data_IF_048910957358
#
_entry.id   IF_048910957358
#
_cell.length_a   1.000
_cell.length_b   1.000
_cell.length_c   1.000
_cell.angle_alpha   90.00
_cell.angle_beta   90.00
_cell.angle_gamma   90.00
#
_symmetry.space_group_name_H-M   'P 1'
#
loop_
_entity.id
_entity.type
_entity.pdbx_description
1 polymer ?
#
# COMPACT_ATOMS: atom_id res chain seq x y z
N UNK A 1 35.73 -36.87 -19.24
CA UNK A 1 36.16 -35.67 -18.58
C UNK A 1 34.63 -35.38 -18.00
N UNK A 2 34.62 -35.24 -16.60
CA UNK A 2 33.58 -34.61 -16.00
C UNK A 2 33.50 -33.18 -16.18
N UNK A 3 33.24 -32.40 -16.85
CA UNK A 3 32.27 -31.06 -17.07
C UNK A 3 31.93 -30.89 -15.78
N UNK A 4 32.89 -29.68 -15.03
CA UNK A 4 32.61 -29.00 -13.50
C UNK A 4 32.26 -28.02 -14.72
N UNK A 5 30.90 -27.55 -13.56
CA UNK A 5 30.53 -26.69 -14.36
C UNK A 5 30.94 -25.13 -13.19
N UNK A 6 31.50 -24.21 -13.69
CA UNK A 6 31.61 -23.09 -12.74
C UNK A 6 30.56 -22.68 -12.07
N UNK A 7 30.89 -22.41 -10.76
CA UNK A 7 30.25 -21.73 -9.62
C UNK A 7 29.32 -21.02 -10.35
N UNK A 8 28.15 -20.36 -9.51
CA UNK A 8 27.03 -19.47 -10.24
C UNK A 8 27.68 -18.25 -9.37
N UNK A 9 27.53 -17.01 -9.92
CA UNK A 9 27.84 -15.83 -9.28
C UNK A 9 27.00 -15.50 -8.65
N UNK A 10 27.53 -14.54 -7.56
CA UNK A 10 26.76 -14.51 -6.82
C UNK A 10 25.71 -13.53 -7.33
N UNK A 11 24.01 -13.97 -6.84
CA UNK A 11 23.33 -13.12 -7.20
C UNK A 11 22.60 -12.17 -5.47
N UNK A 12 22.29 -10.68 -5.97
CA UNK A 12 21.84 -9.98 -4.66
C UNK A 12 20.69 -9.76 -4.75
N UNK A 13 19.13 -9.98 -4.38
CA UNK A 13 18.12 -9.70 -4.29
C UNK A 13 18.69 -8.33 -3.64
N UNK A 14 17.56 -7.27 -3.64
CA UNK A 14 16.92 -5.74 -3.39
C UNK A 14 15.65 -5.42 -3.30
N UNK A 15 14.87 -5.58 -2.04
CA UNK A 15 13.67 -5.23 -2.05
C UNK A 15 13.86 -3.14 -2.01
N UNK A 16 13.53 -2.65 -2.96
CA UNK A 16 13.15 -1.33 -2.65
C UNK A 16 11.78 -0.98 -2.77
N UNK A 17 11.55 0.04 -1.71
CA UNK A 17 10.08 0.25 -1.05
C UNK A 17 10.23 1.77 -1.62
N UNK A 18 9.34 1.87 -2.33
CA UNK A 18 8.42 3.21 -2.62
C UNK A 18 7.29 3.82 -2.46
N UNK A 19 7.29 5.00 -2.16
CA UNK A 19 5.92 5.88 -1.27
C UNK A 19 5.25 5.73 -2.25
N UNK A 20 3.88 6.13 -2.18
CA UNK A 20 2.85 6.37 -3.00
C UNK A 20 2.89 7.92 -3.24
N UNK A 21 2.48 8.48 -4.86
CA UNK A 21 2.41 9.66 -5.07
C UNK A 21 0.84 10.41 -4.10
N UNK A 22 0.94 11.71 -4.41
CA UNK A 22 0.04 11.95 -3.88
C UNK A 22 -1.88 11.35 -4.99
N UNK A 23 -1.64 11.78 -6.49
CA UNK A 23 -2.56 11.34 -6.65
C UNK A 23 -2.61 9.89 -6.36
N UNK A 24 -1.90 8.58 -6.41
CA UNK A 24 -1.80 7.13 -6.41
C UNK A 24 -2.44 6.81 -5.04
N UNK A 25 -2.09 7.57 -3.97
CA UNK A 25 -2.36 7.67 -2.49
C UNK A 25 -3.98 7.89 -2.56
N UNK A 26 -4.86 8.74 -2.81
CA UNK A 26 -6.08 9.53 -3.24
C UNK A 26 -6.86 8.17 -4.10
N UNK A 27 -6.56 7.65 -5.22
CA UNK A 27 -7.31 6.83 -5.94
C UNK A 27 -7.17 5.27 -4.94
N UNK A 28 -6.24 5.02 -4.32
CA UNK A 28 -5.96 4.27 -3.90
C UNK A 28 -7.11 3.65 -2.57
N UNK A 29 -6.68 4.85 -1.86
CA UNK A 29 -8.09 5.36 -0.75
C UNK A 29 -9.26 5.10 -1.20
N UNK A 30 -9.30 5.60 -2.73
CA UNK A 30 -10.98 6.00 -2.75
C UNK A 30 -11.48 4.59 -3.61
N UNK A 31 -11.02 3.21 -3.99
CA UNK A 31 -10.81 2.37 -4.83
C UNK A 31 -10.69 1.44 -3.37
N UNK A 32 -10.21 1.34 -2.62
CA UNK A 32 -10.26 0.62 -1.07
C UNK A 32 -10.90 0.97 -0.80
N UNK A 33 -12.09 2.00 -0.38
CA UNK A 33 -13.19 2.54 0.46
C UNK A 33 -14.55 2.19 -0.32
N UNK A 34 -14.33 2.08 -1.50
CA UNK A 34 -15.18 1.85 -2.95
C UNK A 34 -15.70 0.73 -2.18
N UNK A 35 -16.77 0.11 -1.35
CA UNK A 35 -17.40 -1.08 -1.39
C UNK A 35 -18.21 -1.45 -2.92
N UNK A 36 -17.40 -1.86 -4.09
CA UNK A 36 -18.15 -2.49 -5.51
C UNK A 36 -18.90 -3.36 -4.45
N UNK A 37 -20.45 -3.15 -4.25
CA UNK A 37 -21.74 -4.37 -4.31
C UNK A 37 -20.78 -5.88 -4.14
N UNK A 38 -21.15 -6.17 -3.04
CA UNK A 38 -21.38 -7.85 -3.13
C UNK A 38 -22.74 -7.90 -3.63
N UNK A 39 -22.70 -7.83 -4.83
CA UNK A 39 -23.97 -8.72 -4.84
C UNK A 39 -24.47 -10.16 -4.06
N UNK A 40 -24.91 -9.64 -3.39
CA UNK A 40 -25.41 -10.96 -2.37
C UNK A 40 -26.21 -11.96 -2.97
N UNK A 41 -25.68 -12.47 -3.90
CA UNK A 41 -26.16 -13.74 -4.83
C UNK A 41 -25.79 -14.73 -4.11
N UNK A 42 -27.09 -15.46 -3.54
CA UNK A 42 -26.71 -16.55 -2.65
C UNK A 42 -26.00 -17.97 -2.57
N UNK A 43 -25.22 -17.55 -4.18
CA UNK A 43 -24.20 -18.88 -4.36
C UNK A 43 -22.87 -18.08 -4.34
N UNK A 44 -21.90 -18.37 -3.40
CA UNK A 44 -20.44 -17.60 -3.17
C UNK A 44 -19.67 -17.22 -4.03
N UNK A 45 -19.88 -17.56 -5.61
CA UNK A 45 -18.93 -17.75 -6.61
C UNK A 45 -18.65 -16.11 -7.08
N UNK A 46 -19.39 -15.32 -7.04
CA UNK A 46 -19.26 -13.99 -7.49
C UNK A 46 -18.90 -13.02 -6.99
N UNK A 47 -18.75 -12.95 -5.45
CA UNK A 47 -17.79 -12.22 -4.62
C UNK A 47 -16.23 -12.56 -4.97
N UNK A 48 -15.94 -13.59 -4.90
CA UNK A 48 -14.37 -13.65 -5.74
C UNK A 48 -13.95 -12.68 -6.46
N UNK A 49 -14.57 -13.21 -7.57
CA UNK A 49 -14.68 -12.10 -8.67
C UNK A 49 -14.18 -10.72 -8.71
N UNK A 50 -15.70 -10.03 -8.15
CA UNK A 50 -15.70 -8.50 -7.49
C UNK A 50 -14.50 -8.12 -6.90
N UNK A 51 -14.02 -9.14 -6.19
CA UNK A 51 -12.39 -8.71 -5.14
C UNK A 51 -11.23 -8.96 -5.46
N UNK A 52 -11.25 -9.97 -6.49
CA UNK A 52 -10.06 -10.32 -7.59
C UNK A 52 -10.15 -9.27 -8.85
N UNK A 53 -11.25 -8.80 -9.01
CA UNK A 53 -11.07 -7.03 -9.62
C UNK A 53 -10.40 -6.35 -8.81
N UNK A 54 -10.92 -5.82 -7.58
CA UNK A 54 -10.59 -4.97 -6.71
C UNK A 54 -8.94 -5.18 -7.00
N UNK A 55 -8.58 -6.23 -6.48
CA UNK A 55 -6.76 -6.32 -6.30
C UNK A 55 -6.37 -6.14 -7.28
N UNK A 56 -7.55 -6.72 -8.59
CA UNK A 56 -6.43 -5.90 -10.07
C UNK A 56 -6.33 -4.43 -10.31
N UNK A 57 -7.25 -3.32 -9.92
CA UNK A 57 -7.14 -2.55 -9.82
C UNK A 57 -6.48 -1.57 -9.13
N UNK A 58 -6.29 -2.47 -7.55
CA UNK A 58 -5.35 -2.03 -6.70
C UNK A 58 -3.84 -1.81 -7.18
N UNK A 59 -3.86 -2.79 -7.96
CA UNK A 59 -1.78 -3.06 -8.42
C UNK A 59 -1.80 -2.05 -9.54
N UNK A 60 -2.63 -2.02 -10.36
CA UNK A 60 -2.73 -0.71 -11.22
C UNK A 60 -2.01 0.63 -11.21
N UNK A 61 -3.41 1.11 -9.87
CA UNK A 61 -2.58 2.22 -9.27
C UNK A 61 -0.87 2.28 -8.57
N UNK A 62 -0.80 1.05 -7.86
CA UNK A 62 0.50 1.51 -7.52
C UNK A 62 1.52 0.95 -8.64
N UNK A 63 0.96 0.53 -9.46
CA UNK A 63 2.08 0.71 -11.15
C UNK A 63 1.81 2.01 -11.75
N UNK A 64 1.01 2.65 -11.98
CA UNK A 64 0.75 3.89 -12.67
C UNK A 64 -0.43 4.35 -12.65
N UNK A 65 -1.26 5.25 -12.04
CA UNK A 65 -2.36 6.23 -12.04
C UNK A 65 -3.18 6.47 -13.78
N UNK A 66 -2.10 6.57 -15.05
CA UNK A 66 -2.58 6.46 -16.44
C UNK A 66 -2.94 5.10 -16.74
N UNK A 67 -3.13 4.16 -16.21
CA UNK A 67 -3.26 2.98 -16.73
C UNK A 67 -4.84 2.84 -16.15
N UNK A 68 -5.80 4.18 -15.74
CA UNK A 68 -6.89 4.40 -16.51
C UNK A 68 -6.91 5.30 -17.22
N UNK A 69 -7.15 5.15 -18.44
CA UNK A 69 -7.76 6.46 -19.63
C UNK A 69 -8.28 7.50 -18.71
N UNK A 70 -8.84 7.43 -18.29
CA UNK A 70 -10.46 8.54 -17.87
C UNK A 70 -9.36 9.63 -16.89
N UNK A 71 -8.46 9.14 -16.34
CA UNK A 71 -7.51 9.72 -15.39
C UNK A 71 -6.07 10.84 -16.39
N UNK A 72 -5.45 10.01 -16.79
CA UNK A 72 -5.07 10.16 -17.99
C UNK A 72 -5.24 11.79 -18.58
N UNK A 73 -6.94 11.62 -19.24
CA UNK A 73 -7.60 12.56 -19.78
C UNK A 73 -8.00 13.95 -19.07
N UNK A 74 -8.93 13.53 -18.12
CA UNK A 74 -8.83 14.51 -17.09
C UNK A 74 -7.36 15.55 -16.29
N UNK A 75 -6.34 14.48 -16.18
CA UNK A 75 -5.39 15.71 -15.60
C UNK A 75 -4.03 16.15 -17.18
N UNK A 76 -4.92 15.76 -18.44
CA UNK A 76 -3.63 16.12 -19.44
C UNK A 76 -5.01 17.26 -19.55
N UNK A 77 -5.89 17.62 -19.43
CA UNK A 77 -7.30 19.04 -19.53
C UNK A 77 -6.88 19.61 -18.61
N UNK A 78 -5.93 19.72 -17.02
CA UNK A 78 -6.06 20.34 -16.42
C UNK A 78 -4.72 20.88 -16.40
N UNK A 79 -3.98 20.11 -16.91
CA UNK A 79 -2.74 20.96 -17.08
C UNK A 79 -2.70 21.59 -18.49
N UNK A 80 -3.69 21.22 -19.06
CA UNK A 80 -4.04 22.72 -20.91
C UNK A 80 -2.84 21.42 -21.89
N UNK A 81 -2.46 20.05 -21.80
CA UNK A 81 -2.30 19.34 -22.94
C UNK A 81 -3.02 19.43 -23.87
N UNK A 82 -3.15 19.46 -25.33
CA UNK A 82 -4.17 19.95 -25.99
C UNK A 82 -4.35 18.50 -27.11
N UNK A 83 -3.31 17.75 -26.65
CA UNK A 83 -3.62 16.51 -27.87
C UNK A 83 -4.14 14.97 -26.66
N UNK A 84 -4.27 15.35 -25.17
CA UNK A 84 -4.84 14.32 -24.30
C UNK A 84 -3.62 13.29 -23.67
N UNK A 85 -2.58 13.27 -24.33
CA UNK A 85 -1.25 12.67 -24.04
C UNK A 85 -0.47 13.45 -23.03
N UNK A 86 0.15 12.95 -21.84
CA UNK A 86 1.22 13.57 -20.88
C UNK A 86 2.54 12.77 -21.20
N UNK A 87 3.13 13.79 -21.56
CA UNK A 87 5.09 13.57 -21.73
C UNK A 87 5.32 14.05 -20.43
N UNK A 88 7.05 14.05 -20.40
CA UNK A 88 7.99 14.52 -19.54
C UNK A 88 7.84 14.31 -18.09
N UNK A 89 7.79 15.62 -17.21
CA UNK A 89 7.76 15.00 -16.08
C UNK A 89 6.55 14.81 -14.97
N UNK A 90 5.13 15.24 -15.63
CA UNK A 90 4.42 15.04 -15.30
C UNK A 90 3.88 13.62 -14.94
N UNK A 91 4.73 12.53 -16.62
CA UNK A 91 4.20 11.45 -16.45
C UNK A 91 5.13 10.30 -15.22
N UNK A 92 5.98 11.05 -14.89
CA UNK A 92 6.87 10.53 -14.00
C UNK A 92 6.36 10.16 -12.67
N UNK A 93 6.40 11.84 -12.44
CA UNK A 93 5.92 12.06 -11.07
C UNK A 93 4.54 11.78 -11.08
N UNK A 94 3.63 11.58 -11.48
CA UNK A 94 2.44 11.07 -10.62
C UNK A 94 2.44 9.51 -9.98
N UNK A 95 3.49 8.66 -10.23
CA UNK A 95 3.57 7.43 -10.03
C UNK A 95 5.28 7.47 -9.28
N UNK A 96 5.33 6.71 -8.23
CA UNK A 96 6.61 6.64 -6.37
C UNK A 96 6.92 5.79 -7.35
N UNK A 97 6.94 4.79 -8.04
CA UNK A 97 8.29 3.74 -9.15
C UNK A 97 8.56 4.14 -10.00
N UNK A 98 7.82 5.02 -10.94
CA UNK A 98 8.48 6.00 -11.53
C UNK A 98 9.51 6.91 -11.63
N UNK A 99 9.48 7.53 -10.15
CA UNK A 99 10.14 8.99 -9.78
C UNK A 99 10.88 8.56 -9.56
N UNK A 100 11.49 7.19 -8.49
CA UNK A 100 12.73 6.40 -8.25
C UNK A 100 13.21 5.79 -9.56
N UNK A 101 12.83 5.07 -10.78
CA UNK A 101 13.34 4.48 -12.08
C UNK A 101 13.91 5.88 -12.16
N UNK A 102 13.90 6.85 -12.36
CA UNK A 102 14.13 8.75 -13.21
C UNK A 102 15.24 8.66 -12.51
N UNK A 103 15.37 7.95 -10.83
CA UNK A 103 16.78 8.45 -10.47
C UNK A 103 17.89 7.41 -10.43
N UNK A 104 16.84 5.87 -10.68
CA UNK A 104 18.40 4.90 -10.41
C UNK A 104 18.74 4.53 -12.22
N UNK A 105 17.77 4.91 -12.97
CA UNK A 105 18.28 4.24 -14.46
C UNK A 105 19.69 5.43 -14.92
N UNK A 106 19.56 6.80 -14.77
CA UNK A 106 20.70 7.38 -14.99
C UNK A 106 22.01 7.15 -14.75
N UNK A 107 22.01 6.49 -13.21
CA UNK A 107 23.13 5.87 -12.51
C UNK A 107 23.66 4.57 -13.24
N UNK A 108 22.70 3.93 -13.25
CA UNK A 108 23.36 2.55 -14.13
C UNK A 108 23.72 2.58 -15.33
N UNK A 109 23.16 3.66 -16.03
CA UNK A 109 23.78 4.29 -17.65
C UNK A 109 24.91 5.18 -17.57
N UNK A 110 25.21 5.87 -16.10
CA UNK A 110 26.55 6.78 -16.27
C UNK A 110 27.75 5.45 -15.87
N UNK A 111 27.05 4.21 -15.02
CA UNK A 111 27.81 3.03 -14.86
C UNK A 111 28.31 2.21 -15.86
N UNK A 112 27.44 2.27 -17.00
CA UNK A 112 27.73 1.23 -18.12
C UNK A 112 26.85 -0.38 -17.88
N UNK A 113 25.93 -0.21 -16.81
CA UNK A 113 25.66 -1.23 -16.94
C UNK A 113 24.30 -1.61 -18.12
N UNK A 114 23.74 -3.20 -18.08
CA UNK A 114 22.88 -2.98 -18.85
C UNK A 114 21.86 -3.86 -18.08
N UNK A 115 20.35 -3.79 -18.48
CA UNK A 115 19.17 -3.46 -17.88
C UNK A 115 17.93 -4.43 -18.77
N UNK A 116 17.65 -5.47 -17.50
CA UNK A 116 16.46 -6.50 -17.98
C UNK A 116 15.26 -5.54 -16.70
N UNK A 117 13.91 -5.22 -17.69
CA UNK A 117 12.75 -4.72 -17.18
C UNK A 117 11.41 -5.34 -17.24
N UNK A 118 11.31 -6.19 -16.38
CA UNK A 118 10.34 -6.75 -16.20
C UNK A 118 9.03 -6.02 -15.77
N UNK A 119 8.15 -6.42 -16.16
CA UNK A 119 6.15 -6.24 -16.02
C UNK A 119 5.52 -6.97 -16.28
N UNK A 120 4.43 -7.21 -15.54
CA UNK A 120 3.14 -8.00 -15.21
C UNK A 120 2.40 -7.59 -16.23
N UNK A 121 1.92 -5.83 -16.33
CA UNK A 121 0.92 -5.35 -17.17
C UNK A 121 1.49 -4.97 -18.49
N UNK A 122 1.05 -5.21 -19.67
CA UNK A 122 1.73 -4.86 -20.91
C UNK A 122 1.38 -3.43 -20.99
N UNK A 123 0.05 -3.17 -20.56
CA UNK A 123 -0.19 -1.55 -20.65
C UNK A 123 0.73 -0.31 -19.78
N UNK A 124 1.26 -1.01 -18.58
CA UNK A 124 3.16 -0.22 -18.23
C UNK A 124 4.26 0.07 -18.85
N UNK A 125 4.10 -1.04 -19.59
CA UNK A 125 5.45 -1.31 -20.84
C UNK A 125 5.01 0.39 -22.30
N UNK A 126 4.03 0.10 -22.29
CA UNK A 126 3.36 1.40 -23.25
C UNK A 126 3.97 2.32 -22.47
N UNK A 127 3.73 2.87 -21.11
CA UNK A 127 4.49 3.73 -20.25
C UNK A 127 5.39 4.57 -20.29
N UNK A 128 6.28 3.21 -20.78
CA UNK A 128 7.63 2.60 -20.13
C UNK A 128 8.41 3.49 -22.00
N UNK A 129 7.62 3.17 -22.74
CA UNK A 129 8.10 3.42 -23.60
C UNK A 129 8.04 4.91 -24.50
N UNK A 130 6.99 5.62 -23.69
CA UNK A 130 7.11 7.01 -23.95
C UNK A 130 7.73 7.89 -22.27
N UNK A 131 8.09 7.10 -21.47
CA UNK A 131 9.29 7.50 -20.90
C UNK A 131 10.84 7.55 -21.53
N UNK A 132 10.95 6.35 -22.00
CA UNK A 132 12.01 6.47 -22.60
C UNK A 132 12.38 7.03 -23.54
N UNK A 133 11.52 7.43 -24.60
CA UNK A 133 11.76 8.19 -25.97
C UNK A 133 11.88 9.38 -24.84
N UNK A 134 11.20 10.09 -23.93
CA UNK A 134 11.23 11.32 -23.27
C UNK A 134 12.58 11.18 -22.75
N UNK A 135 13.64 10.51 -22.06
CA UNK A 135 14.41 10.23 -21.50
C UNK A 135 15.28 10.28 -22.59
N UNK A 136 15.13 9.26 -23.43
CA UNK A 136 16.25 9.23 -25.02
C UNK A 136 17.28 8.39 -24.56
N UNK A 137 15.93 6.95 -23.70
CA UNK A 137 16.96 5.61 -23.70
C UNK A 137 16.42 4.83 -25.28
N UNK A 138 18.29 4.21 -25.58
CA UNK A 138 17.62 3.12 -26.29
C UNK A 138 16.91 1.87 -25.50
N UNK A 139 16.55 1.26 -26.24
CA UNK A 139 15.75 0.17 -25.48
C UNK A 139 14.63 -1.14 -26.28
N UNK A 140 14.60 -2.30 -25.98
CA UNK A 140 14.17 -3.28 -26.65
C UNK A 140 13.10 -3.94 -26.25
N UNK A 141 11.71 -3.90 -26.56
CA UNK A 141 10.62 -4.54 -26.53
C UNK A 141 10.49 -5.64 -26.87
N UNK A 142 10.09 -7.07 -25.45
CA UNK A 142 9.41 -8.60 -25.84
C UNK A 142 8.35 -8.49 -25.17
N UNK A 143 6.95 -8.83 -25.70
CA UNK A 143 6.00 -9.35 -25.05
C UNK A 143 5.49 -10.44 -26.02
N UNK A 144 3.96 -11.05 -25.17
CA UNK A 144 3.59 -12.21 -25.74
C UNK A 144 2.87 -12.15 -27.36
N UNK A 145 3.33 -10.68 -28.13
CA UNK A 145 2.72 -10.18 -29.18
C UNK A 145 3.06 -10.66 -30.23
N UNK A 146 4.77 -10.49 -30.03
CA UNK A 146 6.15 -10.25 -30.87
C UNK A 146 6.04 -12.20 -31.90
N UNK A 147 6.19 -11.88 -33.21
CA UNK A 147 6.58 -13.03 -33.99
C UNK A 147 8.15 -13.99 -32.97
N UNK A 148 7.87 -15.26 -33.26
CA UNK A 148 8.89 -16.20 -32.88
C UNK A 148 10.63 -15.61 -33.79
N UNK A 149 10.36 -15.50 -35.23
CA UNK A 149 11.43 -14.90 -35.42
C UNK A 149 11.97 -13.64 -35.14
N UNK A 150 11.31 -12.55 -35.04
CA UNK A 150 11.46 -11.24 -34.51
C UNK A 150 12.11 -11.07 -33.40
N UNK A 151 11.55 -12.61 -32.09
CA UNK A 151 11.87 -12.54 -31.07
C UNK A 151 13.59 -13.22 -30.77
N UNK A 152 14.46 -14.01 -31.98
CA UNK A 152 15.30 -14.53 -31.87
C UNK A 152 16.63 -13.32 -32.93
N UNK A 153 15.67 -12.11 -33.48
CA UNK A 153 16.89 -11.31 -33.82
C UNK A 153 16.66 -10.27 -32.57
N UNK A 154 15.94 -9.77 -32.08
CA UNK A 154 15.80 -8.70 -30.85
C UNK A 154 16.94 -9.38 -29.64
N UNK A 155 16.77 -10.94 -29.59
CA UNK A 155 17.83 -11.57 -28.62
C UNK A 155 19.30 -11.15 -28.92
N UNK A 156 19.77 -11.16 -30.68
CA UNK A 156 20.57 -11.22 -30.69
C UNK A 156 21.40 -9.44 -31.05
N UNK A 157 20.65 -8.84 -30.84
CA UNK A 157 20.92 -7.40 -30.95
C UNK A 157 20.89 -7.14 -29.89
N UNK A 158 20.58 -7.70 -28.62
CA UNK A 158 20.59 -6.83 -27.43
C UNK A 158 22.25 -7.47 -26.74
N UNK A 159 22.27 -9.15 -26.97
CA UNK A 159 23.84 -9.83 -27.25
C UNK A 159 25.14 -9.13 -28.06
N UNK A 160 24.78 -8.28 -28.57
CA UNK A 160 25.28 -7.75 -29.32
C UNK A 160 25.83 -6.45 -28.84
N UNK A 161 27.19 -6.44 -28.86
CA UNK A 161 27.77 -5.42 -27.90
C UNK A 161 28.09 -4.11 -28.77
N UNK A 162 28.30 -4.44 -30.01
CA UNK A 162 27.86 -3.40 -31.16
C UNK A 162 27.15 -2.13 -31.13
N UNK A 163 25.68 -2.51 -30.89
CA UNK A 163 24.38 -2.09 -30.55
C UNK A 163 24.06 -1.55 -29.22
N UNK A 164 24.37 -0.72 -29.11
CA UNK A 164 23.66 0.48 -27.90
C UNK A 164 22.75 0.24 -27.29
N UNK A 165 22.30 -1.17 -26.83
CA UNK A 165 21.16 -1.43 -25.94
C UNK A 165 21.45 -1.58 -24.49
N UNK A 166 20.59 -0.31 -23.77
CA UNK A 166 21.09 -0.32 -22.22
C UNK A 166 19.59 -0.67 -21.65
N UNK A 167 18.36 -0.84 -22.09
CA UNK A 167 17.66 -1.51 -21.43
C UNK A 167 16.46 -2.19 -22.21
N UNK A 168 16.38 -4.05 -21.71
CA UNK A 168 15.77 -4.76 -21.84
C UNK A 168 14.08 -4.44 -21.37
N UNK A 169 12.77 -4.25 -21.94
CA UNK A 169 11.66 -4.43 -21.63
C UNK A 169 11.12 -5.75 -21.84
N UNK A 170 11.01 -6.47 -21.29
CA UNK A 170 10.19 -7.50 -21.03
C UNK A 170 9.16 -7.65 -20.14
N UNK A 171 7.85 -8.84 -20.69
CA UNK A 171 7.07 -8.84 -19.88
C UNK A 171 7.24 -10.14 -18.96
N UNK A 172 7.23 -10.38 -17.57
CA UNK A 172 7.49 -11.13 -16.69
C UNK A 172 7.23 -12.60 -17.17
N UNK A 173 6.00 -12.76 -18.35
CA UNK A 173 5.12 -14.10 -18.59
C UNK A 173 6.22 -14.35 -19.95
N UNK A 174 6.34 -13.50 -21.19
CA UNK A 174 7.08 -13.77 -22.25
C UNK A 174 8.66 -14.11 -21.52
N UNK A 175 8.90 -13.24 -20.66
CA UNK A 175 10.49 -13.55 -20.39
C UNK A 175 10.50 -14.70 -19.37
N UNK A 176 9.29 -15.47 -19.22
CA UNK A 176 9.81 -16.77 -18.03
C UNK A 176 10.35 -18.30 -19.27
N UNK A 177 9.61 -17.49 -20.65
CA UNK A 177 9.83 -18.49 -21.97
C UNK A 177 11.26 -18.89 -22.30
N UNK A 178 12.48 -19.70 -21.94
CA UNK A 178 13.50 -19.76 -22.41
C UNK A 178 14.63 -19.16 -23.06
N UNK A 179 14.64 -17.89 -22.37
CA UNK A 179 16.06 -16.56 -23.17
C UNK A 179 16.79 -16.97 -22.70
N UNK A 180 17.99 -16.43 -23.23
CA UNK A 180 19.38 -16.31 -22.54
C UNK A 180 19.76 -14.71 -23.02
N UNK A 181 19.87 -14.57 -21.76
CA UNK A 181 19.94 -12.66 -21.25
C UNK A 181 21.25 -12.95 -20.76
N UNK A 182 22.33 -13.64 -20.74
CA UNK A 182 23.21 -12.88 -19.99
C UNK A 182 24.28 -12.14 -20.09
N UNK A 183 24.23 -11.33 -20.97
CA UNK A 183 24.74 -9.82 -20.94
C UNK A 183 24.29 -8.74 -20.11
N UNK A 184 23.14 -8.69 -19.66
CA UNK A 184 22.55 -7.67 -18.15
C UNK A 184 23.09 -8.30 -17.27
N UNK A 185 23.05 -7.23 -16.19
CA UNK A 185 24.15 -7.27 -14.84
C UNK A 185 23.16 -6.70 -13.77
N UNK A 186 22.15 -6.21 -14.15
CA UNK A 186 20.95 -5.26 -13.54
C UNK A 186 19.75 -5.95 -13.81
N UNK A 187 18.79 -6.63 -12.62
CA UNK A 187 17.15 -6.87 -13.12
C UNK A 187 16.24 -6.32 -12.41
N UNK A 188 15.13 -5.45 -12.81
CA UNK A 188 14.59 -4.52 -12.05
C UNK A 188 13.31 -5.44 -12.52
N UNK A 189 12.46 -6.11 -11.18
CA UNK A 189 11.28 -6.36 -11.15
C UNK A 189 9.96 -5.23 -10.28
N UNK A 190 9.75 -4.97 -11.61
CA UNK A 190 8.70 -3.40 -11.15
C UNK A 190 7.40 -3.61 -10.28
N UNK A 191 6.84 -4.68 -10.77
CA UNK A 191 5.90 -5.46 -10.26
C UNK A 191 5.93 -6.88 -10.12
N UNK A 192 5.65 -7.51 -9.29
CA UNK A 192 5.58 -9.21 -8.87
C UNK A 192 4.98 -9.70 -9.33
N UNK A 193 5.07 -11.02 -9.93
CA UNK A 193 4.15 -12.06 -9.83
C UNK A 193 3.38 -12.65 -9.12
N UNK A 194 1.96 -13.13 -8.98
CA UNK A 194 1.18 -13.93 -8.12
C UNK A 194 1.58 -15.21 -7.52
N UNK A 195 2.78 -15.84 -8.33
CA UNK A 195 3.49 -17.20 -7.94
C UNK A 195 4.87 -16.40 -8.34
N UNK A 196 5.52 -16.97 -7.20
CA UNK A 196 7.52 -16.28 -7.32
C UNK A 196 8.00 -17.01 -7.88
N UNK A 197 7.65 -18.70 -8.35
CA UNK A 197 8.47 -19.13 -9.45
C UNK A 197 8.32 -18.89 -10.68
N UNK A 198 8.09 -17.33 -10.75
CA UNK A 198 7.86 -17.14 -12.42
C UNK A 198 8.64 -15.67 -12.30
N UNK A 199 8.85 -15.27 -11.12
CA UNK A 199 9.77 -13.76 -11.12
C UNK A 199 11.07 -14.81 -10.71
N UNK A 200 11.24 -15.85 -10.08
CA UNK A 200 12.86 -16.53 -9.74
C UNK A 200 13.19 -16.88 -11.67
N UNK A 201 12.52 -17.77 -12.35
CA UNK A 201 12.74 -17.90 -13.52
C UNK A 201 12.91 -16.62 -14.94
N UNK A 202 12.28 -15.47 -14.43
CA UNK A 202 12.80 -14.28 -15.11
C UNK A 202 14.07 -13.64 -14.73
N UNK A 203 14.71 -13.49 -13.15
CA UNK A 203 15.51 -13.98 -12.50
C UNK A 203 16.79 -14.87 -13.38
N UNK A 204 16.80 -15.92 -13.67
CA UNK A 204 17.51 -17.06 -13.87
C UNK A 204 17.81 -16.53 -15.41
N UNK A 205 16.85 -15.73 -15.74
CA UNK A 205 17.53 -15.10 -17.89
C UNK A 205 18.96 -14.46 -17.46
N UNK A 206 19.34 -13.88 -16.53
CA UNK A 206 20.39 -12.93 -16.37
C UNK A 206 21.58 -13.58 -15.58
N UNK A 207 20.76 -14.31 -14.28
CA UNK A 207 21.58 -14.93 -13.49
C UNK A 207 22.19 -16.74 -14.24
N UNK A 208 22.73 -17.02 -15.08
CA UNK A 208 22.85 -18.27 -15.68
C UNK A 208 24.25 -18.64 -15.98
N UNK A 209 24.81 -19.58 -16.28
CA UNK A 209 25.93 -20.04 -16.37
C UNK A 209 26.61 -19.15 -17.81
N UNK A 210 27.90 -18.43 -17.59
CA UNK A 210 28.14 -17.79 -18.42
C UNK A 210 28.20 -16.26 -18.73
N UNK A 211 27.32 -15.91 -17.56
CA UNK A 211 27.16 -14.31 -17.01
C UNK A 211 28.21 -14.04 -16.11
N UNK A 212 29.45 -13.40 -16.31
CA UNK A 212 30.62 -12.59 -15.68
C UNK A 212 30.81 -12.01 -14.49
N UNK A 213 29.53 -10.74 -14.48
CA UNK A 213 29.03 -9.97 -13.48
C UNK A 213 28.42 -10.45 -12.85
N UNK A 214 28.52 -9.66 -11.40
CA UNK A 214 27.41 -9.67 -10.48
C UNK A 214 26.43 -9.52 -10.62
N UNK A 215 24.81 -10.21 -10.66
CA UNK A 215 24.00 -10.10 -11.06
C UNK A 215 23.09 -9.49 -9.95
N UNK A 216 22.40 -7.91 -10.09
CA UNK A 216 21.79 -7.75 -9.02
C UNK A 216 20.13 -7.09 -9.36
N UNK A 217 19.53 -7.78 -8.70
CA UNK A 217 18.07 -7.79 -8.62
C UNK A 217 17.51 -6.59 -8.30
N UNK A 218 16.78 -5.63 -8.60
CA UNK A 218 15.54 -4.66 -8.05
C UNK A 218 14.39 -4.77 -8.11
N UNK A 219 14.18 -5.56 -6.75
CA UNK A 219 12.29 -5.60 -6.71
C UNK A 219 12.20 -4.27 -6.38
N UNK A 220 10.73 -3.42 -6.98
CA UNK A 220 10.10 -2.55 -6.47
C UNK A 220 8.76 -2.84 -6.11
N UNK A 221 8.88 -2.40 -4.70
CA UNK A 221 7.53 -2.64 -3.90
C UNK A 221 6.78 -0.82 -3.08
N UNK A 222 5.71 -0.84 -3.50
CA UNK A 222 4.99 0.44 -2.90
C UNK A 222 4.71 -0.12 -1.32
N UNK A 223 4.93 0.98 -0.25
CA UNK A 223 4.43 0.64 1.10
C UNK A 223 2.86 1.38 1.16
N UNK A 224 2.60 0.26 2.15
CA UNK A 224 1.59 0.60 3.04
C UNK A 224 0.33 0.14 2.10
N UNK A 225 0.86 -0.99 1.36
CA UNK A 225 -0.31 -1.27 -0.44
C UNK A 225 -0.28 -2.80 -0.02
N UNK A 226 -1.21 -3.14 -1.00
CA UNK A 226 -1.49 -4.90 -1.19
C UNK A 226 -0.34 -5.66 -2.16
N UNK A 227 0.75 -4.49 -2.44
CA UNK A 227 2.19 -4.82 -3.46
C UNK A 227 2.69 -5.63 -1.81
N UNK A 228 2.89 -5.29 -0.94
CA UNK A 228 3.20 -5.60 0.64
C UNK A 228 3.20 -6.83 1.08
N UNK A 229 1.61 -7.43 0.62
CA UNK A 229 0.65 -9.05 1.17
C UNK A 229 0.87 -9.07 0.36
N UNK A 230 0.82 -9.10 -1.01
CA UNK A 230 1.56 -10.32 -2.26
C UNK A 230 2.50 -10.12 -2.21
N UNK A 231 4.13 -9.71 -1.54
CA UNK A 231 5.47 -10.09 -1.78
C UNK A 231 5.39 -10.93 -0.42
N UNK A 232 4.60 -10.92 0.79
CA UNK A 232 5.03 -11.45 1.94
C UNK A 232 4.02 -13.48 1.77
N UNK A 233 3.35 -13.19 0.70
CA UNK A 233 2.65 -14.19 0.55
C UNK A 233 3.53 -14.85 -0.43
N UNK A 234 4.20 -14.67 -1.02
CA UNK A 234 5.26 -15.24 -1.91
C UNK A 234 5.67 -15.71 -1.66
N UNK A 235 6.79 -15.20 -0.42
CA UNK A 235 7.73 -15.37 0.66
C UNK A 235 7.28 -16.90 1.57
N UNK A 236 6.20 -16.79 1.69
CA UNK A 236 5.66 -18.04 2.60
C UNK A 236 5.48 -19.04 1.62
N UNK A 237 5.11 -19.18 0.37
CA UNK A 237 4.93 -20.10 -0.68
C UNK A 237 6.24 -20.89 -0.98
N UNK A 238 7.59 -19.66 -1.42
CA UNK A 238 8.91 -19.86 -1.11
C UNK A 238 9.39 -20.82 -0.26
N UNK A 239 8.83 -20.58 1.02
CA UNK A 239 9.26 -21.09 1.86
C UNK A 239 8.52 -22.81 2.41
N UNK A 240 7.73 -22.68 2.47
CA UNK A 240 6.52 -23.99 1.98
C UNK A 240 7.26 -24.94 0.94
N UNK A 241 8.03 -24.13 -0.27
CA UNK A 241 7.67 -25.42 -1.09
C UNK A 241 9.35 -25.86 -0.68
N UNK A 242 10.37 -25.07 -0.36
CA UNK A 242 11.64 -25.01 -0.04
C UNK A 242 11.63 -26.22 1.23
N UNK A 243 10.82 -26.32 2.67
CA UNK A 243 10.20 -27.54 3.27
C UNK A 243 9.96 -28.77 2.51
N UNK A 244 9.12 -28.51 1.64
CA UNK A 244 8.43 -29.63 0.98
C UNK A 244 9.82 -30.33 -0.06
N UNK A 245 10.22 -29.83 -0.71
CA UNK A 245 11.28 -30.42 -1.23
C UNK A 245 12.88 -31.26 -0.08
N UNK A 246 13.10 -30.02 0.71
CA UNK A 246 13.91 -30.61 1.74
C UNK A 246 13.20 -31.72 2.48
N UNK A 247 12.00 -32.14 2.95
CA UNK A 247 11.41 -33.13 3.36
C UNK A 247 11.04 -34.52 2.54
N UNK A 248 10.88 -34.19 1.28
CA UNK A 248 10.76 -34.67 0.04
C UNK A 248 12.01 -35.54 -0.35
N UNK A 249 13.23 -35.41 0.25
CA UNK A 249 14.76 -36.22 0.24
C UNK A 249 14.83 -36.88 -0.82
N UNK A 250 14.61 -36.40 -1.83
CA UNK A 250 15.00 -36.89 -3.48
C UNK A 250 16.41 -37.98 -3.57
N UNK A 251 16.70 -38.59 -2.36
CA UNK A 251 17.75 -39.58 -2.76
C UNK A 251 16.66 -41.08 -2.49
N UNK A 252 17.23 -41.70 -3.38
CA UNK A 252 16.49 -43.22 -3.67
C UNK A 252 17.20 -44.20 -2.28
N UNK A 253 17.70 -43.69 -1.35
CA UNK A 253 18.60 -44.64 -0.36
C UNK A 253 17.74 -43.85 1.54
N UNK A 254 16.92 -42.97 0.98
CA UNK A 254 16.11 -42.40 2.42
C UNK A 254 15.14 -43.07 3.02
N UNK A 255 14.65 -44.00 4.15
CA UNK A 255 13.80 -44.68 4.24
C UNK A 255 12.79 -43.60 4.94
N UNK A 256 11.27 -44.75 4.75
CA UNK A 256 9.89 -44.24 4.96
C UNK A 256 9.98 -43.15 6.59
N UNK A 257 10.47 -43.87 7.36
CA UNK A 257 11.07 -43.34 8.94
C UNK A 257 11.67 -42.10 9.21
N UNK A 258 13.24 -41.91 8.23
CA UNK A 258 13.83 -40.55 8.72
C UNK A 258 13.24 -38.97 7.70
N UNK A 259 12.54 -39.91 7.02
CA UNK A 259 11.61 -38.69 5.89
C UNK A 259 10.70 -38.03 7.11
N UNK A 260 10.05 -38.86 7.78
CA UNK A 260 8.99 -38.45 8.84
C UNK A 260 9.88 -37.96 9.67
N UNK A 261 10.78 -38.55 10.67
CA UNK A 261 11.42 -37.45 11.78
C UNK A 261 11.83 -36.41 11.13
N UNK A 262 12.48 -36.41 9.73
CA UNK A 262 12.80 -35.01 9.38
C UNK A 262 11.70 -34.11 9.00
N UNK A 263 10.83 -34.84 9.14
CA UNK A 263 9.61 -33.53 8.87
C UNK A 263 8.90 -32.87 9.92
N UNK A 264 9.03 -33.62 11.39
CA UNK A 264 8.73 -33.53 12.16
C UNK A 264 9.93 -32.49 13.12
N UNK A 265 10.97 -32.22 12.53
CA UNK A 265 11.81 -31.44 13.34
C UNK A 265 11.73 -30.11 12.85
N UNK A 266 11.31 -30.27 11.09
CA UNK A 266 11.47 -28.99 10.27
C UNK A 266 10.18 -28.12 10.65
N UNK A 267 9.00 -28.60 11.36
CA UNK A 267 7.65 -28.35 12.06
C UNK A 267 7.87 -28.06 13.10
N UNK A 268 8.56 -28.27 14.27
CA UNK A 268 9.11 -28.19 15.42
C UNK A 268 9.86 -26.92 15.34
N UNK A 269 10.46 -26.83 14.37
CA UNK A 269 11.63 -25.68 14.43
C UNK A 269 10.43 -24.09 14.05
N UNK A 270 9.47 -24.16 13.80
CA UNK A 270 8.87 -23.54 13.56
C UNK A 270 7.74 -22.74 15.11
N UNK A 271 7.65 -23.39 16.17
CA UNK A 271 7.64 -22.38 17.08
C UNK A 271 8.26 -21.79 17.91
N UNK A 272 9.13 -21.78 17.28
CA UNK A 272 10.50 -20.35 18.03
C UNK A 272 10.26 -19.20 16.66
N UNK A 273 9.75 -18.93 15.65
CA UNK A 273 9.09 -17.63 14.88
C UNK A 273 7.54 -16.81 15.57
N UNK A 274 7.52 -17.08 16.67
CA UNK A 274 6.40 -16.73 17.33
C UNK A 274 7.07 -15.30 17.88
N UNK A 275 6.81 -13.98 17.18
CA UNK A 275 6.53 -12.68 17.65
C UNK A 275 6.58 -11.79 16.68
N UNK A 276 6.78 -11.92 15.43
CA UNK A 276 6.73 -10.67 14.97
C UNK A 276 6.20 -10.99 13.15
N UNK A 277 4.96 -11.09 13.18
CA UNK A 277 3.82 -10.79 11.68
C UNK A 277 2.59 -11.21 11.68
N UNK A 278 2.17 -10.29 11.59
CA UNK A 278 0.41 -9.93 11.55
C UNK A 278 0.15 -10.94 9.98
N UNK A 279 -1.29 -12.25 10.18
CA UNK A 279 -2.14 -12.22 9.15
C UNK A 279 -1.59 -12.58 7.83
N UNK A 280 -0.46 -13.87 7.98
CA UNK A 280 -0.92 -14.69 6.69
C UNK A 280 -2.13 -15.07 6.49
N UNK A 281 -2.66 -14.59 5.13
CA UNK A 281 -4.06 -14.34 4.66
C UNK A 281 -4.13 -16.13 3.86
N UNK A 282 -4.46 -16.88 4.88
CA UNK A 282 -4.61 -18.46 4.81
C UNK A 282 -6.23 -18.50 4.53
N UNK A 283 -7.25 -19.26 3.49
CA UNK A 283 -8.85 -19.16 3.13
C UNK A 283 -10.08 -19.09 4.66
N UNK A 284 -9.22 -19.11 5.54
CA UNK A 284 -9.90 -19.19 6.67
C UNK A 284 -10.13 -17.32 7.04
N UNK A 285 -10.01 -16.59 6.65
CA UNK A 285 -10.48 -15.25 6.08
C UNK A 285 -11.46 -14.93 5.73
N UNK A 286 -12.07 -15.83 4.30
CA UNK A 286 -13.49 -15.79 3.90
C UNK A 286 -14.39 -16.43 4.73
N UNK A 287 -14.35 -17.19 6.12
CA UNK A 287 -15.51 -18.02 6.65
C UNK A 287 -14.94 -17.18 8.33
N UNK A 288 -14.22 -16.39 8.66
CA UNK A 288 -13.72 -15.80 9.58
C UNK A 288 -15.04 -14.59 9.74
N UNK A 289 -15.04 -14.07 8.32
CA UNK A 289 -15.90 -12.90 8.24
C UNK A 289 -17.56 -13.17 8.36
N UNK A 290 -17.86 -14.43 8.86
CA UNK A 290 -19.13 -15.12 8.96
C UNK A 290 -19.17 -15.08 10.90
N UNK A 291 -17.51 -14.93 11.30
CA UNK A 291 -17.85 -15.52 12.81
C UNK A 291 -17.81 -14.07 13.80
N UNK A 292 -17.74 -13.02 12.96
CA UNK A 292 -17.62 -11.45 13.47
C UNK A 292 -19.41 -11.32 14.41
N UNK A 293 -20.52 -12.07 13.76
CA UNK A 293 -21.55 -12.14 14.60
C UNK A 293 -21.87 -13.28 16.01
N UNK A 294 -20.42 -13.83 16.40
CA UNK A 294 -20.49 -14.54 17.80
C UNK A 294 -19.57 -13.90 18.84
N UNK A 295 -19.83 -12.91 19.13
CA UNK A 295 -18.74 -12.10 20.42
C UNK A 295 -19.70 -10.70 20.59
N UNK A 296 -21.07 -11.57 20.47
CA UNK A 296 -22.01 -10.24 21.01
C UNK A 296 -22.71 -11.37 22.65
N UNK A 297 -22.25 -12.18 23.22
CA UNK A 297 -22.37 -12.62 24.65
C UNK A 297 -20.81 -11.95 25.37
N UNK A 298 -21.65 -11.16 26.01
CA UNK A 298 -22.69 -11.22 27.39
C UNK A 298 -23.44 -10.06 27.79
N UNK A 299 -23.88 -8.92 26.94
CA UNK A 299 -24.65 -7.82 26.86
C UNK A 299 -26.24 -8.01 25.96
N UNK A 300 -27.31 -8.91 26.55
CA UNK A 300 -28.35 -8.97 26.28
C UNK A 300 -29.23 -7.69 26.53
N UNK A 301 -29.64 -6.92 25.38
CA UNK A 301 -30.53 -5.73 25.69
C UNK A 301 -31.85 -6.37 25.55
N UNK A 302 -32.49 -6.56 26.85
CA UNK A 302 -34.02 -6.75 26.58
C UNK A 302 -34.50 -5.46 27.13
N UNK A 303 -36.02 -5.95 26.56
CA UNK A 303 -37.16 -4.59 26.85
C UNK A 303 -37.36 -4.42 29.03
N UNK A 304 -36.42 -5.26 29.25
CA UNK A 304 -36.33 -4.98 31.19
C UNK A 304 -35.33 -4.05 31.45
N UNK A 305 -34.60 -3.44 30.10
CA UNK A 305 -33.36 -3.13 30.17
C UNK A 305 -32.87 -1.77 29.28
N UNK A 306 -34.19 -1.13 28.92
CA UNK A 306 -34.37 0.16 27.71
C UNK A 306 -33.56 0.86 28.39
N UNK A 307 -32.35 2.14 27.47
CA UNK A 307 -32.24 2.97 28.13
C UNK A 307 -30.74 2.57 29.23
N UNK A 308 -30.34 1.22 29.39
CA UNK A 308 -29.22 1.20 30.14
C UNK A 308 -28.16 1.18 29.24
N UNK A 309 -27.00 1.76 30.18
CA UNK A 309 -25.72 1.99 29.12
C UNK A 309 -24.41 0.87 30.02
N UNK A 310 -23.63 0.36 28.73
CA UNK A 310 -23.01 -0.71 28.81
C UNK A 310 -21.53 -0.55 28.74
N UNK A 311 -20.24 -0.55 28.74
CA UNK A 311 -19.27 -0.35 28.95
C UNK A 311 -18.60 -0.65 27.00
N UNK A 312 -18.07 -0.27 26.55
CA UNK A 312 -17.07 -0.50 25.02
C UNK A 312 -15.55 -1.02 26.07
N UNK A 313 -15.33 -2.04 25.47
CA UNK A 313 -13.68 -2.42 26.10
C UNK A 313 -13.09 -1.61 25.27
N UNK A 314 -12.95 -1.75 24.24
CA UNK A 314 -12.11 -1.46 23.09
C UNK A 314 -11.74 0.48 23.17
N UNK A 315 -12.65 1.34 23.63
CA UNK A 315 -12.70 2.64 23.46
C UNK A 315 -13.01 3.29 24.96
N UNK A 316 -12.15 4.09 25.50
CA UNK A 316 -12.97 5.18 26.69
C UNK A 316 -13.78 6.55 26.15
N UNK A 317 -13.90 6.45 25.36
CA UNK A 317 -15.44 7.78 24.87
C UNK A 317 -16.51 6.70 24.17
N UNK A 318 -16.70 5.84 24.06
CA UNK A 318 -17.66 5.11 23.60
C UNK A 318 -18.38 4.46 24.76
N UNK A 319 -19.59 3.84 24.29
CA UNK A 319 -20.51 2.87 25.45
C UNK A 319 -21.84 2.83 24.54
N UNK A 320 -22.49 1.61 24.80
CA UNK A 320 -23.40 1.15 24.30
C UNK A 320 -24.88 1.45 24.89
N UNK A 321 -25.76 1.80 24.17
CA UNK A 321 -26.94 2.31 24.85
C UNK A 321 -28.29 1.30 24.08
N UNK A 322 -28.93 0.75 25.25
CA UNK A 322 -29.96 -0.26 24.87
C UNK A 322 -30.98 0.25 24.46
N UNK A 323 -31.08 0.06 23.22
CA UNK A 323 -32.40 1.05 22.26
C UNK A 323 -33.57 -0.24 21.74
N UNK A 324 -34.87 0.35 22.30
CA UNK A 324 -35.24 -0.82 21.63
C UNK A 324 -35.15 -2.15 21.32
N UNK A 325 -34.61 -2.40 22.66
CA UNK A 325 -34.25 -3.78 22.49
C UNK A 325 -32.94 -4.25 21.72
N UNK A 326 -32.42 -3.76 20.87
CA UNK A 326 -31.03 -3.50 20.40
C UNK A 326 -29.81 -2.80 21.23
N UNK A 327 -28.38 -3.26 21.02
CA UNK A 327 -27.44 -2.07 21.48
C UNK A 327 -27.01 -1.61 20.31
N UNK A 328 -27.07 -0.75 20.52
CA UNK A 328 -26.84 0.73 19.85
C UNK A 328 -25.36 1.61 20.52
N UNK A 329 -24.43 1.96 19.40
CA UNK A 329 -22.92 2.42 19.88
C UNK A 329 -23.32 3.72 19.64
N UNK A 330 -22.67 4.53 20.68
CA UNK A 330 -23.32 5.72 21.43
C UNK A 330 -21.48 6.32 22.04
N UNK A 331 -21.21 7.59 21.58
CA UNK A 331 -19.94 8.66 22.31
C UNK A 331 -20.57 9.69 22.58
N UNK A 332 -19.63 9.56 23.98
CA UNK A 332 -19.27 10.83 25.04
C UNK A 332 -19.12 12.03 24.41
N UNK A 333 -19.89 13.30 24.73
CA UNK A 333 -19.15 14.65 24.21
C UNK A 333 -17.78 14.81 24.24
N UNK A 334 -17.17 14.98 23.39
CA UNK A 334 -15.63 15.67 23.38
C UNK A 334 -15.81 16.78 24.54
N UNK A 335 -14.61 17.35 25.46
CA UNK A 335 -13.92 15.97 25.84
C UNK A 335 -14.08 14.80 26.91
N UNK A 336 -15.15 14.63 26.93
CA UNK A 336 -15.96 13.56 28.07
C UNK A 336 -15.55 12.29 27.41
N UNK A 337 -15.05 11.65 28.93
CA UNK A 337 -14.74 10.20 28.55
C UNK A 337 -15.84 9.25 29.78
N UNK A 338 -16.20 7.87 28.86
CA UNK A 338 -17.18 7.03 29.64
C UNK A 338 -16.81 6.33 31.22
N UNK A 339 -17.25 6.94 32.16
CA UNK A 339 -16.99 5.91 33.56
C UNK A 339 -17.32 4.46 33.73
N UNK A 340 -16.44 3.45 33.73
CA UNK A 340 -16.84 2.37 34.16
C UNK A 340 -18.24 2.23 35.20
N UNK A 341 -17.49 2.41 36.42
CA UNK A 341 -18.06 2.82 38.01
C UNK A 341 -19.70 3.19 37.95
N UNK A 342 -19.72 4.65 37.27
CA UNK A 342 -20.65 5.60 37.77
C UNK A 342 -21.52 5.33 36.36
N UNK A 343 -21.17 4.94 35.24
CA UNK A 343 -21.77 4.20 33.98
C UNK A 343 -22.39 5.74 33.41
N UNK A 344 -21.18 6.58 33.63
CA UNK A 344 -21.73 8.09 32.71
C UNK A 344 -20.98 8.40 32.04
N UNK A 345 -20.60 9.35 30.88
CA UNK A 345 -19.72 10.49 30.55
C UNK A 345 -19.27 11.42 31.62
N UNK A 346 -17.93 11.54 31.73
CA UNK A 346 -17.43 12.65 32.96
C UNK A 346 -16.81 13.26 32.50
N UNK A 347 -15.92 14.57 32.97
CA UNK A 347 -14.77 15.17 32.16
C UNK A 347 -13.25 14.14 32.21
N UNK A 348 -12.68 14.10 31.16
CA UNK A 348 -11.61 13.23 31.22
C UNK A 348 -10.29 13.70 32.14
N UNK A 349 -10.84 14.09 33.00
CA UNK A 349 -9.41 14.39 34.49
C UNK A 349 -10.15 13.30 35.53
N UNK A 350 -11.45 12.96 35.95
CA UNK A 350 -12.28 12.37 36.32
C UNK A 350 -12.28 10.98 36.23
N UNK A 351 -12.03 10.31 34.66
CA UNK A 351 -12.15 8.49 34.85
C UNK A 351 -10.89 8.36 34.20
N UNK A 352 -10.55 6.89 34.76
CA UNK A 352 -9.21 6.38 34.37
C UNK A 352 -10.20 5.39 33.38
N UNK A 353 -9.14 4.70 32.75
CA UNK A 353 -9.45 4.28 31.06
C UNK A 353 -9.10 3.04 31.18
N UNK A 354 -8.58 2.19 32.41
CA UNK A 354 -8.51 0.56 33.09
C UNK A 354 -7.58 -0.19 31.46
N UNK A 355 -6.54 0.84 30.83
CA UNK A 355 -6.47 -0.33 29.80
C UNK A 355 -7.16 -0.30 28.34
N UNK A 356 -8.25 0.36 28.14
CA UNK A 356 -8.98 1.13 26.87
C UNK A 356 -8.47 2.04 26.22
N UNK A 357 -8.62 2.28 25.08
CA UNK A 357 -7.82 3.58 24.23
C UNK A 357 -8.56 4.66 24.75
N UNK A 358 -7.37 5.47 25.22
CA UNK A 358 -7.31 6.83 25.34
C UNK A 358 -7.93 7.69 24.41
N UNK A 359 -9.16 8.50 24.14
CA UNK A 359 -9.44 9.51 22.96
C UNK A 359 -9.22 10.95 23.18
N UNK A 360 -8.07 11.20 22.87
CA UNK A 360 -7.41 12.27 22.91
C UNK A 360 -7.68 13.95 21.67
N UNK A 361 -8.15 13.19 20.54
CA UNK A 361 -8.60 14.46 19.58
C UNK A 361 -10.44 14.43 19.48
N UNK A 362 -11.05 14.94 18.71
CA UNK A 362 -12.62 15.03 18.31
C UNK A 362 -12.85 13.89 17.22
N UNK A 363 -11.56 13.45 16.51
CA UNK A 363 -11.91 12.10 15.86
C UNK A 363 -11.99 10.97 16.45
N UNK A 364 -11.56 10.86 17.29
CA UNK A 364 -11.60 9.18 18.18
C UNK A 364 -13.07 9.16 18.77
N UNK A 365 -13.84 10.29 18.38
CA UNK A 365 -14.98 10.33 19.56
C UNK A 365 -16.41 10.18 18.08
N UNK A 366 -16.26 10.26 17.22
CA UNK A 366 -16.92 10.25 15.44
C UNK A 366 -17.40 8.63 15.94
N UNK A 367 -18.82 8.45 16.26
CA UNK A 367 -18.98 6.91 16.10
C UNK A 367 -18.79 5.77 15.01
N UNK A 368 -18.48 6.51 13.81
CA UNK A 368 -17.80 5.66 12.67
C UNK A 368 -16.81 4.99 12.52
N UNK A 369 -16.01 4.66 13.76
CA UNK A 369 -14.98 3.93 13.89
C UNK A 369 -14.61 2.33 13.23
N UNK A 370 -15.10 2.50 12.09
CA UNK A 370 -14.34 1.10 11.29
C UNK A 370 -13.09 1.86 10.90
N UNK A 371 -12.12 0.84 11.18
CA UNK A 371 -10.40 1.60 10.81
C UNK A 371 -10.45 1.64 9.11
N UNK A 372 -9.95 3.20 9.15
CA UNK A 372 -10.04 2.93 7.35
C UNK A 372 -10.65 4.44 7.10
N UNK A 373 -11.20 5.31 7.68
CA UNK A 373 -11.22 6.79 7.16
C UNK A 373 -10.28 7.92 7.85
N UNK A 374 -9.45 8.50 6.15
CA UNK A 374 -8.73 9.69 6.48
C UNK A 374 -9.69 11.12 6.65
N UNK A 375 -11.18 11.54 7.76
CA UNK A 375 -11.53 12.19 7.79
C UNK A 375 -10.97 13.26 9.33
N UNK A 376 -9.90 12.46 9.82
CA UNK A 376 -9.36 13.17 10.73
C UNK A 376 -8.43 14.50 10.37
N UNK A 377 -8.05 14.17 9.40
CA UNK A 377 -6.86 15.11 8.81
C UNK A 377 -7.28 16.83 8.90
N UNK A 378 -9.19 16.52 8.71
CA UNK A 378 -9.99 17.93 8.77
C UNK A 378 -9.92 18.42 10.16
N UNK A 379 -9.75 17.57 11.15
CA UNK A 379 -9.78 17.59 12.40
C UNK A 379 -8.68 18.37 13.60
N UNK A 380 -9.13 19.47 13.61
CA UNK A 380 -7.76 20.01 14.41
C UNK A 380 -7.49 19.07 15.93
N UNK A 381 -5.62 19.02 15.60
CA UNK A 381 -5.30 18.15 16.48
C UNK A 381 -4.55 18.67 17.27
N UNK A 382 -3.82 18.34 18.59
CA UNK A 382 -2.65 18.61 19.62
C UNK A 382 -1.55 17.97 19.51
N UNK A 383 -1.79 17.14 18.83
CA UNK A 383 -0.69 16.35 18.88
C UNK A 383 0.65 16.95 17.90
N UNK A 384 1.78 17.18 18.99
CA UNK A 384 3.20 17.52 19.29
C UNK A 384 2.75 19.26 19.21
N UNK A 385 1.96 18.99 20.14
CA UNK A 385 1.93 21.15 20.56
C UNK A 385 1.46 20.69 21.94
N UNK A 386 2.50 21.79 22.71
CA UNK A 386 2.49 21.62 23.98
C UNK A 386 1.29 22.59 24.52
N UNK A 387 0.73 23.09 25.70
CA UNK A 387 -0.30 23.71 26.19
C UNK A 387 -0.60 25.23 25.83
N UNK A 388 -1.43 25.38 25.12
CA UNK A 388 -1.57 27.28 24.74
C UNK A 388 -2.61 26.91 23.21
N UNK A 389 -2.85 27.96 22.85
CA UNK A 389 -3.29 28.12 21.52
C UNK A 389 -2.91 28.39 20.45
N UNK A 390 -3.34 27.67 19.57
CA UNK A 390 -3.02 26.98 17.81
C UNK A 390 -3.87 27.52 16.88
N UNK A 391 -3.37 28.04 15.79
CA UNK A 391 -4.51 28.16 14.63
C UNK A 391 -5.25 26.79 14.29
N UNK A 392 -6.36 27.18 13.66
CA UNK A 392 -6.45 25.82 12.98
C UNK A 392 -6.27 25.95 11.60
N UNK A 393 -5.75 25.07 11.04
CA UNK A 393 -4.97 24.91 9.66
C UNK A 393 -5.73 24.21 8.86
N UNK A 394 -6.83 23.66 9.60
CA UNK A 394 -8.19 22.87 8.37
C UNK A 394 -8.86 23.72 8.14
N UNK A 395 -9.06 25.20 7.88
CA UNK A 395 -9.73 26.24 7.94
C UNK A 395 -8.63 26.89 7.06
N UNK A 396 -9.22 27.68 5.88
CA UNK A 396 -8.31 28.61 4.90
C UNK A 396 -8.47 29.75 5.34
N UNK A 397 -9.13 30.50 5.97
CA UNK A 397 -9.36 31.74 6.39
C UNK A 397 -8.42 32.00 7.38
N UNK A 398 -7.58 31.46 8.40
CA UNK A 398 -6.95 31.78 9.71
C UNK A 398 -8.08 31.99 11.05
N UNK A 399 -8.91 32.29 10.68
CA UNK A 399 -10.09 32.86 11.58
C UNK A 399 -9.99 32.07 13.03
N UNK A 400 -9.88 30.48 12.91
CA UNK A 400 -10.53 29.90 13.75
C UNK A 400 -8.69 29.14 14.67
N UNK A 401 -8.86 29.04 15.61
CA UNK A 401 -7.93 28.57 16.65
C UNK A 401 -8.92 27.71 17.54
N UNK A 402 -7.80 26.51 18.09
CA UNK A 402 -7.32 25.53 19.56
C UNK A 402 -7.10 26.03 20.55
N UNK A 403 -7.82 25.60 21.49
CA UNK A 403 -6.93 25.39 22.83
C UNK A 403 -6.40 24.07 22.90
N UNK A 404 -5.21 24.18 23.19
CA UNK A 404 -4.18 22.49 23.77
C UNK A 404 -4.01 22.62 25.19
N UNK A 405 -4.57 21.67 25.82
CA UNK A 405 -4.15 21.03 27.19
C UNK A 405 -4.29 19.58 27.34
N UNK A 406 -3.25 19.19 27.72
CA UNK A 406 -3.18 18.15 28.30
C UNK A 406 -2.85 16.80 26.60
N UNK A 407 -2.17 17.51 25.55
CA UNK A 407 -2.77 17.18 24.40
C UNK A 407 -3.66 16.53 23.68
N UNK A 408 -4.99 17.36 24.20
CA UNK A 408 -6.35 17.32 23.73
C UNK A 408 -6.30 18.56 23.60
N UNK A 409 -7.48 18.86 22.21
CA UNK A 409 -8.02 20.01 22.09
C UNK A 409 -9.31 20.50 23.09
N UNK A 410 -9.04 21.31 24.10
CA UNK A 410 -10.42 21.60 24.76
C UNK A 410 -11.46 22.52 24.37
N UNK A 411 -10.78 23.48 23.32
CA UNK A 411 -11.52 24.44 23.02
C UNK A 411 -11.41 24.51 21.37
N UNK A 412 -12.34 24.92 20.84
CA UNK A 412 -12.19 25.69 19.40
C UNK A 412 -12.83 26.70 19.11
N UNK A 413 -12.54 27.67 18.80
CA UNK A 413 -13.10 29.25 18.87
C UNK A 413 -12.65 29.87 17.53
N UNK A 414 -13.63 30.86 16.96
CA UNK A 414 -13.29 31.37 15.89
C UNK A 414 -13.25 33.48 15.63
N UNK A 415 -12.29 33.97 15.57
CA UNK A 415 -12.23 35.58 16.02
C UNK A 415 -13.49 36.05 15.27
N UNK A 416 -13.62 37.41 15.60
CA UNK A 416 -14.52 38.26 15.29
C UNK A 416 -14.30 38.87 13.48
N UNK A 417 -15.23 38.78 12.78
CA UNK A 417 -15.15 39.65 11.10
C UNK A 417 -13.59 40.29 11.48
N UNK A 418 -13.10 40.23 10.19
CA UNK A 418 -12.06 41.27 10.50
C UNK A 418 -10.91 41.19 11.43
N UNK A 419 -10.98 40.26 11.91
CA UNK A 419 -9.75 39.57 13.16
C UNK A 419 -9.11 38.19 12.34
N UNK A 420 -7.87 38.04 12.66
CA UNK A 420 -6.78 37.02 12.35
C UNK A 420 -6.20 36.50 13.56
N UNK A 421 -6.19 35.24 14.17
CA UNK A 421 -5.47 34.77 14.95
C UNK A 421 -4.66 34.47 14.88
N UNK A 422 -3.58 35.50 15.72
CA UNK A 422 -2.17 35.51 15.83
C UNK A 422 -1.33 34.81 17.08
N UNK A 423 -0.61 33.76 16.35
CA UNK A 423 -0.04 33.00 17.26
C UNK A 423 1.02 33.67 18.71
N UNK A 424 1.91 34.45 17.90
CA UNK A 424 3.00 34.99 18.84
C UNK A 424 2.34 35.95 20.00
N UNK A 425 0.98 35.91 19.74
CA UNK A 425 0.30 37.08 20.86
C UNK A 425 -0.57 36.65 21.61
N UNK A 426 -0.75 34.94 20.96
CA UNK A 426 -1.73 34.34 21.78
C UNK A 426 -3.54 34.86 21.78
N UNK A 427 -3.99 36.04 20.32
CA UNK A 427 -5.47 36.56 20.44
C UNK A 427 -5.70 36.95 19.25
N UNK A 428 -6.89 37.10 18.82
CA UNK A 428 -7.20 37.57 17.42
C UNK A 428 -6.39 39.37 17.45
N UNK A 429 -6.18 39.50 16.22
CA UNK A 429 -5.26 41.16 15.76
C UNK A 429 -6.26 41.06 14.62
N UNK A 430 -5.91 42.25 14.26
CA UNK A 430 -6.34 43.23 12.81
C UNK A 430 -5.70 41.67 11.90
N UNK A 431 -6.52 41.73 10.74
CA UNK A 431 -6.21 40.90 9.62
C UNK A 431 -4.98 41.00 8.85
N UNK A 432 -4.91 42.68 8.31
CA UNK A 432 -3.71 43.12 8.22
C UNK A 432 -2.44 42.78 9.00
N UNK A 433 -2.39 42.59 10.22
CA UNK A 433 -1.32 42.50 10.86
C UNK A 433 -0.50 41.35 10.87
N UNK A 434 -1.54 40.31 10.63
CA UNK A 434 -1.05 38.45 10.21
C UNK A 434 -1.20 38.23 8.61
N UNK A 435 -0.14 37.59 7.95
CA UNK A 435 -0.14 37.19 6.68
C UNK A 435 -0.66 35.47 7.04
N UNK A 436 -1.79 35.31 6.52
CA UNK A 436 -2.56 33.61 6.10
C UNK A 436 -1.86 33.41 4.97
N UNK A 437 -0.55 32.37 5.19
CA UNK A 437 -0.12 31.18 4.29
C UNK A 437 -1.10 30.00 4.19
N UNK A 438 -2.02 30.22 3.83
CA UNK A 438 -2.84 29.04 3.22
C UNK A 438 -2.24 28.22 2.62
N UNK A 439 -2.21 26.22 3.38
CA UNK A 439 -1.46 25.53 2.71
C UNK A 439 -2.55 25.46 1.06
N UNK A 440 -1.49 25.24 -0.23
CA UNK A 440 -2.56 24.44 -1.08
C UNK A 440 -2.73 23.26 -0.82
N UNK A 441 -3.98 22.78 -0.62
CA UNK A 441 -4.17 21.51 -0.56
C UNK A 441 -5.22 21.27 -1.88
N UNK A 442 -4.70 20.63 -2.96
CA UNK A 442 -4.98 20.61 -4.18
C UNK A 442 -6.42 19.30 -3.63
N UNK A 443 -7.88 19.95 -2.99
CA UNK A 443 -8.93 18.61 -2.51
C UNK A 443 -10.12 19.18 -3.32
N UNK A 444 -10.51 20.27 -3.81
CA UNK A 444 -11.93 20.69 -4.41
C UNK A 444 -11.90 20.16 -5.73
N UNK A 445 -10.65 19.61 -6.66
CA UNK A 445 -10.88 19.35 -7.56
C UNK A 445 -10.92 17.85 -7.90
N UNK A 446 -10.62 17.39 -6.81
CA UNK A 446 -10.62 15.65 -6.39
C UNK A 446 -12.14 15.22 -6.63
N UNK A 447 -12.72 16.12 -6.08
CA UNK A 447 -14.26 15.09 -5.57
C UNK A 447 -15.03 15.65 -7.08
N UNK A 448 -14.65 16.52 -7.71
CA UNK A 448 -15.55 16.92 -9.14
C UNK A 448 -14.58 15.92 -10.06
N UNK A 449 -13.67 15.06 -9.75
CA UNK A 449 -12.83 14.08 -11.01
C UNK A 449 -13.83 12.57 -10.78
N UNK A 450 -14.54 12.52 -9.28
CA UNK A 450 -15.50 11.22 -8.86
C UNK A 450 -16.95 11.04 -8.96
N UNK A 451 -17.14 12.26 -9.11
CA UNK A 451 -18.97 12.83 -9.77
C UNK A 451 -18.73 12.45 -10.70
#
# INVERSE_FOLDING_TARGET
MKLVIPPKIKQVEYIIKCELSALQRCLYHAMSKNRTLIIENQNGKSGRRALMNKLMQLRKICNHPFLFDEIEERLAQSLGYKDGFINGPDLFRVSGKFELLDRILPKLKATGHKVLLFCQMTAVMDLFEIYFAYRNYTYIRLDGTTKADDRCELLKNFNDDSIDSFIFLLSTRAGGVGLNLQKADTVILFDSDWNPHQDQQAQDRAHRIGQKNEVRVLRLMTVNTIEEKILACARYKLNVDEKVIQAGMFNRSSTSSERHDYLEQLIEGDDDIKDDDEDIPDDEILNQVSLFKKQKSNNKCTDKNEGARFVDLTSCCHYYECISGKLILQSCSHPNLFDIQIRKCLPYKKVKCDGRRQCLSKCHYLSNYDAGKSLCGFVPSCAGHGDGFYLDRTKPNCQSYIQCLDNRVVNHSRCSNGQRFNRNMGRCTSADQVPCLGRYFFTDECYSVIS
#
